data_IF_770907709606
#
_entry.id   IF_770907709606
#
_cell.length_a   1.000
_cell.length_b   1.000
_cell.length_c   1.000
_cell.angle_alpha   90.00
_cell.angle_beta   90.00
_cell.angle_gamma   90.00
#
_symmetry.space_group_name_H-M   'P 1'
#
loop_
_entity.id
_entity.type
_entity.pdbx_description
1 polymer ?
#
# COMPACT_ATOMS: atom_id res chain seq x y z
N UNK A 1 -26.35 14.96 -24.87
CA UNK A 1 -25.91 14.29 -23.58
C UNK A 1 -24.41 13.74 -22.76
N UNK A 2 -23.00 14.40 -22.74
CA UNK A 2 -22.09 14.03 -22.54
C UNK A 2 -22.11 13.21 -21.14
N UNK A 3 -22.38 12.06 -21.30
CA UNK A 3 -21.78 11.20 -20.18
C UNK A 3 -20.54 10.98 -19.65
N UNK A 4 -19.82 11.56 -19.06
CA UNK A 4 -18.90 12.21 -18.22
C UNK A 4 -18.76 10.60 -16.98
N UNK A 5 -18.42 9.65 -17.37
CA UNK A 5 -18.65 8.28 -16.76
C UNK A 5 -17.11 8.75 -15.63
N UNK A 6 -18.46 8.96 -14.21
CA UNK A 6 -18.11 9.60 -13.00
C UNK A 6 -16.71 7.78 -12.84
N UNK A 7 -15.28 8.47 -12.41
CA UNK A 7 -14.32 7.16 -12.42
C UNK A 7 -15.25 6.12 -11.19
N UNK A 8 -15.02 4.78 -11.42
CA UNK A 8 -15.04 3.88 -10.65
C UNK A 8 -14.66 3.80 -9.15
N UNK A 9 -15.44 4.17 -8.19
CA UNK A 9 -14.95 4.40 -7.14
C UNK A 9 -14.47 2.91 -6.28
N UNK A 10 -13.65 2.59 -6.39
CA UNK A 10 -13.32 1.06 -5.60
C UNK A 10 -13.51 0.84 -4.41
N UNK A 11 -13.15 2.11 -3.58
CA UNK A 11 -13.21 2.07 -2.14
C UNK A 11 -13.04 3.77 -1.80
N UNK A 12 -13.95 3.84 -0.56
CA UNK A 12 -14.29 4.86 -0.22
C UNK A 12 -14.01 4.73 1.40
N UNK A 13 -13.98 5.31 2.34
CA UNK A 13 -13.71 5.38 4.01
C UNK A 13 -14.44 6.76 4.31
N UNK A 14 -15.70 6.36 5.33
CA UNK A 14 -16.15 7.52 6.27
C UNK A 14 -16.17 6.50 7.73
N UNK A 15 -15.15 6.72 8.53
CA UNK A 15 -15.07 6.20 9.57
C UNK A 15 -14.02 6.71 10.51
N UNK A 16 -14.52 6.44 12.16
CA UNK A 16 -13.84 7.02 13.24
C UNK A 16 -13.77 6.07 13.86
N UNK A 17 -12.42 5.73 14.74
CA UNK A 17 -11.87 4.68 15.66
C UNK A 17 -11.48 5.22 16.99
N UNK A 18 -12.03 4.52 18.20
CA UNK A 18 -11.39 5.20 19.28
C UNK A 18 -11.28 4.09 20.20
N UNK A 19 -9.83 3.91 21.09
CA UNK A 19 -9.37 2.54 21.98
C UNK A 19 -10.12 3.41 23.07
N UNK A 20 -11.23 2.76 23.57
CA UNK A 20 -11.85 2.86 25.16
C UNK A 20 -12.18 4.28 24.69
N UNK A 21 -12.42 4.91 25.65
CA UNK A 21 -12.35 6.93 25.08
C UNK A 21 -11.87 7.50 24.40
N UNK A 22 -10.00 7.30 24.22
CA UNK A 22 -9.05 7.67 23.03
C UNK A 22 -9.65 7.81 21.96
N UNK A 23 -10.02 8.97 21.36
CA UNK A 23 -10.22 9.03 19.79
C UNK A 23 -9.04 8.59 19.29
N UNK A 24 -8.66 7.82 17.74
CA UNK A 24 -7.46 7.74 17.09
C UNK A 24 -7.71 8.11 15.95
N UNK A 25 -8.94 7.94 15.76
CA UNK A 25 -9.00 8.14 13.94
C UNK A 25 -10.75 9.15 14.61
N UNK A 26 -10.96 10.24 13.29
CA UNK A 26 -11.89 11.33 13.63
C UNK A 26 -12.64 11.52 12.39
N UNK A 27 -13.32 10.86 11.63
CA UNK A 27 -14.36 11.38 10.50
C UNK A 27 -13.46 11.35 9.71
N UNK A 28 -12.69 10.52 9.49
CA UNK A 28 -11.72 10.03 8.06
C UNK A 28 -12.62 9.57 6.94
N UNK A 29 -11.93 10.47 5.66
CA UNK A 29 -12.94 10.52 5.05
C UNK A 29 -12.22 10.62 3.92
N UNK A 30 -12.15 9.26 2.96
CA UNK A 30 -11.52 9.32 1.76
C UNK A 30 -12.00 8.44 0.85
N UNK A 31 -11.65 8.69 -0.35
CA UNK A 31 -11.96 7.43 -1.96
C UNK A 31 -11.03 7.17 -2.82
N UNK A 32 -10.93 6.08 -3.01
CA UNK A 32 -9.71 5.65 -4.14
C UNK A 32 -10.18 4.99 -5.36
N UNK A 33 -10.29 5.56 -6.36
CA UNK A 33 -10.84 4.95 -7.50
C UNK A 33 -9.74 3.60 -8.20
N UNK A 34 -11.14 2.92 -8.99
CA UNK A 34 -10.06 1.58 -9.41
C UNK A 34 -8.62 2.38 -10.40
N UNK A 35 -7.59 1.23 -10.10
CA UNK A 35 -6.14 1.81 -10.55
C UNK A 35 -5.58 2.69 -10.22
N UNK A 36 -6.29 3.50 -9.31
CA UNK A 36 -5.52 4.96 -8.64
C UNK A 36 -4.19 4.33 -7.32
N UNK A 37 -3.28 5.36 -7.58
CA UNK A 37 -2.25 5.06 -6.56
C UNK A 37 -2.54 6.52 -5.60
N UNK A 38 -3.24 6.15 -4.36
CA UNK A 38 -3.65 7.33 -3.62
C UNK A 38 -2.14 7.44 -2.18
N UNK A 39 -1.80 8.17 -1.79
CA UNK A 39 -0.87 8.33 -0.94
C UNK A 39 -1.44 8.70 0.29
N UNK A 40 -1.64 8.70 1.65
CA UNK A 40 -1.45 8.93 3.20
C UNK A 40 -0.66 9.39 3.73
N UNK A 41 -0.43 10.51 3.80
CA UNK A 41 0.98 10.99 4.59
C UNK A 41 0.45 11.55 5.82
N UNK A 42 1.22 11.30 6.68
CA UNK A 42 1.21 11.97 7.88
C UNK A 42 2.30 11.51 8.77
N UNK A 43 2.82 12.48 10.06
CA UNK A 43 3.33 12.04 11.07
C UNK A 43 3.50 10.69 11.70
N UNK A 44 4.39 10.11 12.27
CA UNK A 44 4.21 9.18 13.27
C UNK A 44 3.06 9.01 14.47
N UNK A 45 2.37 8.10 14.80
CA UNK A 45 1.02 8.43 15.53
C UNK A 45 -0.50 9.14 14.63
N UNK A 46 -0.16 9.52 13.70
CA UNK A 46 -1.33 10.18 13.28
C UNK A 46 -2.41 9.43 12.90
N UNK A 47 -2.32 7.81 12.80
CA UNK A 47 -3.21 7.09 12.78
C UNK A 47 -3.33 6.36 11.59
N UNK A 48 -2.12 6.27 10.47
CA UNK A 48 -2.08 5.37 9.14
C UNK A 48 -2.22 4.14 9.49
N UNK A 49 -1.37 3.44 10.22
CA UNK A 49 -1.64 2.00 10.26
C UNK A 49 -3.02 1.74 11.10
N UNK A 50 -3.46 2.27 12.22
CA UNK A 50 -5.09 2.63 13.00
C UNK A 50 -5.79 1.94 11.36
N UNK A 51 -5.77 2.85 10.57
CA UNK A 51 -6.46 2.95 9.63
C UNK A 51 -6.03 1.73 8.37
N UNK A 52 -5.23 1.42 7.96
CA UNK A 52 -5.30 0.48 7.26
C UNK A 52 -5.88 -1.00 8.17
N UNK A 53 -5.38 -1.04 9.83
CA UNK A 53 -6.01 -2.35 10.01
C UNK A 53 -7.36 -1.55 10.22
N UNK A 54 -8.12 -1.10 10.47
CA UNK A 54 -9.25 -1.02 10.46
C UNK A 54 -9.81 -1.19 8.90
N UNK A 55 -9.33 -1.25 7.84
CA UNK A 55 -9.85 -1.52 6.84
C UNK A 55 -10.08 -3.12 6.63
N UNK A 56 -8.77 -3.75 7.12
CA UNK A 56 -8.78 -4.98 7.01
C UNK A 56 -9.30 -5.73 8.61
N UNK A 57 -9.95 -4.98 9.16
CA UNK A 57 -10.44 -5.63 10.32
C UNK A 57 -10.15 -6.28 11.33
N UNK A 58 -8.34 -6.29 11.38
CA UNK A 58 -7.60 -6.90 12.37
C UNK A 58 -7.40 -6.28 13.82
N UNK A 59 -8.18 -4.56 13.73
CA UNK A 59 -8.31 -4.29 15.36
C UNK A 59 -8.88 -4.99 16.33
N UNK A 60 -8.73 -5.28 17.45
CA UNK A 60 -8.99 -6.16 18.28
C UNK A 60 -10.42 -5.76 18.71
N UNK A 61 -11.79 -5.96 18.59
CA UNK A 61 -13.34 -5.55 18.36
C UNK A 61 -13.59 -5.48 20.25
N UNK A 62 -12.82 -5.76 20.93
CA UNK A 62 -12.67 -5.57 22.62
C UNK A 62 -12.95 -4.07 23.03
N UNK A 63 -11.47 -3.53 22.73
CA UNK A 63 -11.42 -2.58 22.84
C UNK A 63 -11.17 -1.25 21.92
N UNK A 64 -11.79 -1.64 21.01
CA UNK A 64 -11.83 -0.48 19.41
C UNK A 64 -13.03 -0.64 19.07
N UNK A 65 -13.56 0.76 19.22
CA UNK A 65 -15.33 1.19 19.01
C UNK A 65 -14.95 1.47 17.52
N UNK A 66 -15.83 1.40 16.65
CA UNK A 66 -15.69 1.70 15.39
C UNK A 66 -16.75 2.60 14.17
N UNK A 67 -16.98 3.66 14.02
CA UNK A 67 -18.12 4.18 13.57
C UNK A 67 -17.89 4.33 12.62
N UNK A 68 -19.20 4.87 11.73
CA UNK A 68 -19.35 4.96 9.78
C UNK A 68 -19.25 3.72 8.77
N UNK A 69 -18.54 4.20 8.05
CA UNK A 69 -18.71 2.75 6.42
C UNK A 69 -17.49 2.86 6.26
N UNK A 70 -17.17 1.57 5.50
CA UNK A 70 -15.85 1.36 4.47
C UNK A 70 -16.63 0.33 3.82
N UNK A 71 -16.37 1.08 2.52
CA UNK A 71 -17.41 0.43 1.30
C UNK A 71 -15.92 0.11 0.21
N UNK A 72 -16.31 -0.81 -0.17
CA UNK A 72 -14.94 -1.84 -0.88
C UNK A 72 -16.33 -2.62 -1.96
N UNK A 73 -15.88 -2.16 -3.38
CA UNK A 73 -17.06 -2.94 -4.17
C UNK A 73 -18.02 -3.10 -4.18
N UNK A 74 -18.91 -1.68 -3.30
CA UNK A 74 -20.16 -2.27 -3.16
C UNK A 74 -20.27 -2.45 -1.95
N UNK A 75 -19.42 -3.37 -0.92
CA UNK A 75 -19.67 -4.16 0.55
C UNK A 75 -19.10 -3.13 1.30
N UNK A 76 -20.11 -2.74 2.46
CA UNK A 76 -19.41 -2.39 3.87
C UNK A 76 -18.58 -3.26 4.70
N UNK A 77 -17.38 -2.86 4.58
CA UNK A 77 -16.39 -4.11 5.18
C UNK A 77 -16.56 -3.96 7.07
N UNK A 78 -17.15 -2.82 7.46
CA UNK A 78 -17.41 -2.85 9.07
C UNK A 78 -18.96 -4.04 9.63
N UNK A 79 -19.51 -4.29 8.44
CA UNK A 79 -20.45 -5.08 8.68
C UNK A 79 -20.40 -6.36 7.95
N UNK A 80 -19.51 -6.74 7.56
CA UNK A 80 -18.47 -7.95 7.38
C UNK A 80 -18.66 -8.72 8.63
N UNK A 81 -18.91 -10.04 8.97
CA UNK A 81 -18.26 -11.25 9.82
C UNK A 81 -16.82 -11.36 9.41
N UNK A 82 -16.04 -12.33 10.36
CA UNK A 82 -14.40 -12.79 10.28
C UNK A 82 -14.64 -13.53 9.12
N UNK A 83 -15.55 -14.36 8.48
CA UNK A 83 -15.56 -15.55 7.27
C UNK A 83 -15.80 -14.55 6.07
N UNK A 84 -16.04 -13.81 5.90
CA UNK A 84 -16.50 -12.78 5.16
C UNK A 84 -15.21 -12.17 4.89
N UNK A 85 -14.73 -11.57 5.95
CA UNK A 85 -13.24 -10.90 5.78
C UNK A 85 -12.00 -11.78 5.36
N UNK A 86 -12.14 -12.75 6.42
CA UNK A 86 -11.44 -13.60 5.61
C UNK A 86 -11.08 -14.01 4.61
N UNK A 87 -12.20 -14.54 3.34
CA UNK A 87 -12.51 -14.46 2.00
C UNK A 87 -12.16 -13.12 1.25
N UNK A 88 -12.00 -11.92 1.91
CA UNK A 88 -11.60 -11.01 0.82
C UNK A 88 -9.72 -10.41 1.33
N UNK A 89 -9.26 -10.73 2.39
CA UNK A 89 -8.03 -10.33 2.61
C UNK A 89 -6.91 -11.52 2.24
N UNK A 90 -5.99 -11.01 1.56
CA UNK A 90 -5.30 -11.29 0.95
C UNK A 90 -5.43 -12.01 -0.55
N UNK A 91 -6.88 -11.91 -0.95
CA UNK A 91 -7.77 -12.11 -2.11
C UNK A 91 -7.24 -10.33 -2.97
N UNK A 92 -8.59 -10.13 -2.53
CA UNK A 92 -9.33 -9.17 -2.92
C UNK A 92 -8.46 -7.51 -2.09
N UNK A 93 -8.47 -7.74 -1.05
CA UNK A 93 -7.00 -6.32 -0.54
C UNK A 93 -6.15 -7.28 0.11
N UNK A 94 -5.11 -6.53 0.16
CA UNK A 94 -4.03 -7.11 0.31
C UNK A 94 -2.88 -5.91 1.22
N UNK A 95 -2.20 -6.62 1.90
CA UNK A 95 -1.30 -5.94 2.62
C UNK A 95 0.18 -6.04 2.69
N UNK A 96 0.85 -5.09 2.90
CA UNK A 96 2.60 -5.51 2.56
C UNK A 96 2.95 -4.27 3.37
N UNK A 97 3.57 -5.15 4.62
CA UNK A 97 4.24 -4.35 5.50
C UNK A 97 5.46 -3.76 5.99
N UNK A 98 5.66 -2.95 7.05
CA UNK A 98 7.34 -2.43 6.71
C UNK A 98 8.65 -3.12 6.94
N UNK A 99 8.44 -4.18 7.82
CA UNK A 99 9.04 -4.94 8.23
C UNK A 99 9.02 -6.24 7.61
N UNK A 100 10.28 -6.28 6.16
CA UNK A 100 9.85 -7.71 5.52
C UNK A 100 10.74 -9.39 6.33
N UNK A 101 11.79 -9.17 6.97
CA UNK A 101 12.43 -10.18 7.58
C UNK A 101 11.39 -10.72 8.84
N UNK A 102 10.84 -10.08 9.75
CA UNK A 102 9.67 -9.97 10.28
C UNK A 102 8.64 -10.67 10.26
N UNK A 103 8.26 -9.91 9.15
CA UNK A 103 7.01 -10.80 8.41
C UNK A 103 7.07 -12.21 7.93
N UNK A 104 8.09 -12.65 7.58
CA UNK A 104 8.40 -14.32 6.80
C UNK A 104 8.58 -14.45 8.05
N UNK A 105 8.22 -16.16 8.25
CA UNK A 105 8.60 -17.04 8.71
C UNK A 105 10.56 -17.00 8.58
N UNK A 106 10.87 -17.30 9.62
CA UNK A 106 12.63 -17.38 9.35
C UNK A 106 12.96 -19.31 9.38
N UNK A 107 11.78 -19.51 9.96
CA UNK A 107 11.73 -21.37 9.96
C UNK A 107 11.33 -22.17 8.66
N UNK A 108 10.49 -21.32 7.37
CA UNK A 108 10.04 -21.86 6.43
C UNK A 108 10.90 -21.88 5.54
N UNK A 109 10.72 -22.26 4.55
CA UNK A 109 11.58 -22.22 2.80
C UNK A 109 10.31 -20.98 2.32
N UNK A 110 10.44 -20.27 1.13
CA UNK A 110 10.37 -19.52 0.71
C UNK A 110 9.16 -20.11 -0.03
N UNK A 111 9.00 -21.13 -0.64
CA UNK A 111 8.36 -22.14 -1.55
C UNK A 111 7.16 -22.28 -0.76
N UNK A 112 7.03 -22.86 0.70
CA UNK A 112 6.41 -23.09 1.62
C UNK A 112 5.58 -21.96 1.94
N UNK A 113 5.91 -20.81 2.19
CA UNK A 113 5.12 -19.35 2.49
C UNK A 113 4.44 -18.76 1.59
N UNK A 114 4.98 -18.69 0.28
CA UNK A 114 4.03 -18.60 -1.68
C UNK A 114 2.95 -19.92 -1.48
N UNK A 115 3.24 -21.15 -1.04
CA UNK A 115 2.23 -22.10 -1.50
C UNK A 115 1.06 -22.02 -0.10
N UNK A 116 1.65 -21.77 0.98
CA UNK A 116 0.67 -21.29 2.27
C UNK A 116 -0.11 -20.18 1.59
N UNK A 117 0.19 -19.21 1.04
CA UNK A 117 -0.57 -17.80 0.51
C UNK A 117 -1.85 -18.27 -0.19
N UNK A 118 -0.99 -19.20 -1.15
CA UNK A 118 -1.86 -19.19 -2.40
C UNK A 118 -3.05 -20.31 -2.12
N UNK A 119 -2.58 -21.34 -1.42
CA UNK A 119 -3.81 -22.33 -0.58
C UNK A 119 -4.54 -21.95 -0.15
N UNK A 120 -4.37 -20.36 1.19
CA UNK A 120 -5.67 -19.90 1.85
C UNK A 120 -6.87 -19.27 1.01
N UNK A 121 -6.61 -18.99 -0.58
CA UNK A 121 -7.55 -18.67 -1.48
C UNK A 121 -8.19 -19.19 -2.76
N UNK A 122 -7.21 -20.75 -2.55
CA UNK A 122 -7.12 -21.35 -3.80
C UNK A 122 -7.20 -23.00 -3.81
N UNK A 123 -7.48 -23.52 -4.75
CA UNK A 123 -7.67 -24.75 -4.80
C UNK A 123 -8.09 -25.45 -5.62
N UNK A 124 -6.43 -26.47 -5.84
CA UNK A 124 -6.36 -26.83 -7.53
C UNK A 124 -5.08 -27.46 -7.22
N UNK A 125 -4.65 -28.74 -8.73
CA UNK A 125 -3.23 -29.22 -8.57
C UNK A 125 -2.12 -28.67 -7.88
N UNK A 126 -1.06 -29.43 -7.67
CA UNK A 126 0.16 -28.62 -7.60
C UNK A 126 0.89 -27.63 -8.51
N UNK A 127 0.62 -28.42 -9.75
CA UNK A 127 1.27 -27.77 -11.22
C UNK A 127 0.58 -26.26 -11.19
N UNK A 128 -0.87 -26.28 -11.30
CA UNK A 128 -1.21 -24.61 -11.45
C UNK A 128 -0.82 -23.46 -10.13
N UNK A 129 -0.56 -24.08 -8.79
CA UNK A 129 0.57 -23.40 -7.78
C UNK A 129 1.54 -23.22 -7.58
N UNK A 130 2.54 -23.70 -8.17
CA UNK A 130 3.79 -22.98 -8.88
C UNK A 130 4.03 -22.40 -9.95
N UNK A 131 2.37 -22.99 -11.06
CA UNK A 131 2.90 -22.01 -11.98
C UNK A 131 2.30 -20.50 -11.64
N UNK A 132 1.16 -20.61 -10.57
CA UNK A 132 1.38 -19.04 -10.00
C UNK A 132 2.21 -18.51 -8.90
N UNK A 133 2.84 -18.80 -7.91
CA UNK A 133 3.86 -18.82 -8.13
C UNK A 133 5.18 -18.28 -8.52
N UNK A 134 5.46 -18.88 -9.41
CA UNK A 134 6.59 -18.58 -10.48
C UNK A 134 5.96 -17.36 -10.87
N UNK A 135 4.91 -16.96 -11.57
CA UNK A 135 4.35 -15.74 -12.34
C UNK A 135 4.52 -14.55 -11.03
N UNK A 136 4.05 -15.02 -9.81
CA UNK A 136 4.40 -13.96 -8.90
C UNK A 136 5.97 -13.55 -8.48
N UNK A 137 6.64 -14.31 -8.68
CA UNK A 137 7.87 -14.14 -8.52
C UNK A 137 8.53 -13.09 -9.74
N UNK A 138 7.99 -13.94 -10.70
CA UNK A 138 8.77 -12.96 -12.17
C UNK A 138 8.38 -11.71 -12.03
N UNK A 139 7.06 -11.42 -11.85
CA UNK A 139 6.14 -9.83 -11.77
C UNK A 139 7.18 -8.81 -10.66
N UNK A 140 7.37 -9.14 -9.54
CA UNK A 140 8.61 -8.51 -8.77
C UNK A 140 10.16 -8.74 -8.89
N UNK A 141 10.62 -9.01 -10.57
CA UNK A 141 11.63 -9.02 -10.74
C UNK A 141 12.93 -10.19 -9.44
N UNK A 142 12.12 -11.37 -9.51
CA UNK A 142 13.09 -12.43 -8.22
C UNK A 142 13.04 -13.62 -9.68
N UNK A 143 14.42 -14.61 -9.01
CA UNK A 143 14.02 -15.63 -9.99
C UNK A 143 13.08 -16.53 -9.41
N UNK A 144 12.46 -17.19 -10.25
CA UNK A 144 11.43 -18.11 -10.21
C UNK A 144 11.90 -19.70 -10.78
N UNK A 145 12.92 -19.68 -10.00
CA UNK A 145 13.86 -20.95 -9.70
C UNK A 145 13.34 -21.99 -8.68
N UNK A 146 14.00 -23.26 -8.54
CA UNK A 146 13.57 -23.96 -7.47
C UNK A 146 14.74 -23.57 -6.64
N UNK A 147 15.92 -23.43 -6.66
CA UNK A 147 17.14 -23.02 -6.40
C UNK A 147 16.86 -22.15 -5.41
N UNK A 148 16.13 -20.70 -5.68
CA UNK A 148 15.83 -19.45 -5.05
C UNK A 148 14.58 -20.17 -4.29
N UNK A 149 13.51 -20.63 -4.97
CA UNK A 149 12.42 -21.23 -4.20
C UNK A 149 12.76 -22.49 -3.00
N UNK A 150 14.36 -22.48 -2.78
CA UNK A 150 14.47 -23.33 -1.44
C UNK A 150 15.11 -22.66 -0.57
N UNK A 151 15.27 -21.55 -0.53
CA UNK A 151 16.02 -20.43 0.30
C UNK A 151 15.35 -20.29 1.11
N UNK A 152 15.56 -19.70 2.59
CA UNK A 152 15.19 -19.60 3.98
C UNK A 152 15.16 -18.14 3.87
N UNK A 153 14.42 -17.00 4.63
CA UNK A 153 14.87 -14.97 4.89
C UNK A 153 16.05 -14.75 5.25
N UNK A 154 16.47 -15.70 5.78
CA UNK A 154 17.73 -15.52 6.29
C UNK A 154 18.51 -15.53 5.33
N UNK A 155 19.00 -16.10 3.78
CA UNK A 155 19.48 -16.13 3.15
C UNK A 155 19.37 -14.79 1.93
N UNK A 156 18.48 -14.12 2.22
CA UNK A 156 18.05 -12.88 1.37
C UNK A 156 18.69 -11.80 1.86
N UNK A 157 18.44 -10.93 0.77
CA UNK A 157 19.22 -9.46 1.16
C UNK A 157 17.51 -8.99 1.41
N UNK A 158 17.61 -7.93 2.33
CA UNK A 158 16.39 -7.01 2.87
C UNK A 158 15.06 -6.74 1.68
N UNK A 159 16.36 -6.36 0.00
CA UNK A 159 15.04 -5.89 -1.03
C UNK A 159 14.48 -7.05 -1.18
N UNK A 160 15.39 -8.41 -1.74
CA UNK A 160 14.67 -9.59 -2.08
C UNK A 160 13.49 -9.72 -0.72
N UNK A 161 13.87 -10.03 0.26
CA UNK A 161 12.75 -10.56 1.37
C UNK A 161 11.11 -9.60 1.22
N UNK A 162 11.65 -8.41 0.77
CA UNK A 162 10.37 -7.10 0.39
C UNK A 162 9.64 -7.20 -1.07
N UNK A 163 10.15 -8.01 -2.11
CA UNK A 163 9.44 -8.39 -3.27
C UNK A 163 9.27 -10.03 -2.98
N UNK A 164 9.58 -10.46 -1.78
CA UNK A 164 8.85 -11.89 -1.73
C UNK A 164 7.34 -11.26 -0.60
N UNK A 165 7.72 -10.72 -0.48
CA UNK A 165 6.11 -9.84 0.64
C UNK A 165 5.43 -9.35 -0.69
N UNK A 166 5.91 -8.74 -1.06
CA UNK A 166 5.34 -8.53 -2.65
C UNK A 166 4.60 -9.16 -3.18
N UNK A 167 5.49 -9.94 -3.60
CA UNK A 167 5.10 -11.29 -4.58
C UNK A 167 3.31 -11.78 -3.67
N UNK A 168 3.60 -12.29 -2.56
CA UNK A 168 2.94 -13.07 -1.78
C UNK A 168 1.49 -12.28 -1.78
N UNK A 169 1.81 -10.38 -1.91
CA UNK A 169 0.71 -10.00 -1.41
C UNK A 169 0.02 -9.58 -3.11
N UNK A 170 0.18 -10.02 -3.98
CA UNK A 170 -0.11 -10.31 -5.67
C UNK A 170 -0.40 -11.46 -6.09
N UNK A 171 -0.14 -12.38 -5.95
CA UNK A 171 0.01 -13.42 -5.75
C UNK A 171 -1.78 -13.95 -6.45
N UNK A 172 -2.73 -13.52 -5.50
CA UNK A 172 -4.15 -13.54 -6.34
C UNK A 172 -4.48 -12.24 -7.03
N UNK A 173 -3.97 -11.09 -7.48
CA UNK A 173 -4.22 -10.26 -8.40
C UNK A 173 -5.10 -9.29 -7.40
N UNK A 174 -4.89 -8.97 -6.22
CA UNK A 174 -6.44 -8.03 -5.20
C UNK A 174 -6.65 -6.68 -6.57
N UNK A 175 -7.54 -6.10 -5.90
CA UNK A 175 -8.16 -4.62 -6.80
C UNK A 175 -7.84 -3.73 -5.81
N UNK A 176 -7.26 -3.87 -4.39
CA UNK A 176 -6.63 -2.71 -3.48
C UNK A 176 -5.49 -3.42 -2.94
N UNK A 177 -4.44 -2.93 -3.08
CA UNK A 177 -3.08 -3.45 -2.18
C UNK A 177 -2.71 -2.46 -1.10
N UNK A 178 -2.78 -2.53 -0.18
CA UNK A 178 -1.98 -1.04 1.46
C UNK A 178 -1.14 -1.55 1.09
N UNK A 179 -0.14 -0.54 1.05
CA UNK A 179 1.42 -0.60 1.19
C UNK A 179 1.60 0.07 2.37
N UNK A 180 1.81 0.01 3.78
CA UNK A 180 2.11 0.41 5.39
C UNK A 180 3.30 0.37 5.60
N UNK A 181 3.97 1.81 5.09
CA UNK A 181 5.41 1.60 5.36
C UNK A 181 6.11 1.29 4.49
N UNK A 182 6.10 0.52 3.34
CA UNK A 182 6.69 -0.72 2.54
C UNK A 182 7.96 -0.24 2.57
N UNK A 183 8.54 0.73 2.47
CA UNK A 183 10.35 0.89 1.87
C UNK A 183 11.15 1.87 2.88
N UNK A 184 10.46 1.97 4.27
CA UNK A 184 10.74 2.66 4.99
C UNK A 184 12.32 2.54 5.98
N UNK A 185 12.24 0.77 5.77
CA UNK A 185 13.72 0.02 6.16
C UNK A 185 14.42 -0.69 4.74
N UNK A 186 14.57 0.14 3.86
CA UNK A 186 15.24 -0.09 2.68
C UNK A 186 16.18 1.40 2.34
N UNK A 187 17.43 1.45 1.87
CA UNK A 187 18.15 2.24 1.07
C UNK A 187 17.64 2.90 0.20
N UNK A 188 18.38 3.82 -0.22
CA UNK A 188 17.73 4.84 -1.40
C UNK A 188 17.64 4.12 -2.49
N UNK A 189 18.37 3.43 -2.73
CA UNK A 189 18.33 2.69 -4.22
C UNK A 189 17.06 1.63 -4.52
N UNK A 190 17.28 0.71 -3.52
CA UNK A 190 16.41 -0.47 -3.00
C UNK A 190 14.99 0.17 -2.91
N UNK A 191 14.79 1.20 -1.90
CA UNK A 191 13.64 2.30 -2.20
C UNK A 191 13.20 2.79 -3.44
N UNK A 192 13.66 3.16 -3.97
CA UNK A 192 13.42 3.81 -5.64
C UNK A 192 13.25 3.01 -6.55
N UNK A 193 13.50 1.42 -6.52
CA UNK A 193 13.29 0.33 -7.13
C UNK A 193 11.94 -0.63 -6.70
N UNK A 194 11.68 -0.39 -5.56
CA UNK A 194 10.34 -1.05 -5.39
C UNK A 194 9.51 0.03 -5.28
N UNK A 195 9.31 1.66 -5.58
CA UNK A 195 8.31 2.00 -5.80
C UNK A 195 7.59 1.87 -7.46
N UNK A 196 9.14 1.99 -7.92
CA UNK A 196 9.29 1.65 -9.54
C UNK A 196 7.94 0.11 -9.66
N UNK A 197 8.25 -0.87 -8.83
CA UNK A 197 7.94 -1.83 -8.80
C UNK A 197 6.22 -2.17 -8.39
N UNK A 198 5.76 -1.21 -7.19
CA UNK A 198 4.27 -0.76 -7.22
C UNK A 198 3.84 0.03 -8.33
N UNK A 199 4.03 1.01 -9.06
CA UNK A 199 3.92 1.36 -10.08
C UNK A 199 3.68 0.15 -11.43
N UNK A 200 4.70 -0.36 -11.55
CA UNK A 200 4.55 -1.26 -12.88
C UNK A 200 3.55 -2.27 -11.96
N UNK A 201 3.64 -2.72 -11.11
CA UNK A 201 2.54 -3.43 -10.66
C UNK A 201 0.40 -3.12 -10.77
N UNK A 202 0.44 -1.94 -10.49
CA UNK A 202 -0.50 -1.60 -10.73
C UNK A 202 -0.82 -1.28 -12.05
N UNK A 203 0.02 -0.25 -13.06
CA UNK A 203 -0.14 -0.53 -14.85
C UNK A 203 -1.05 -2.16 -14.84
N UNK A 204 0.08 -2.87 -14.26
CA UNK A 204 0.30 -4.43 -14.85
C UNK A 204 -1.57 -5.32 -15.04
N UNK A 205 -1.40 -4.83 -13.39
CA UNK A 205 -2.60 -5.96 -13.19
C UNK A 205 -4.23 -4.89 -12.46
N UNK A 206 -3.98 -3.52 -12.90
CA UNK A 206 -5.46 -2.44 -12.62
C UNK A 206 -5.64 -2.12 -11.59
N UNK A 207 -4.68 -3.10 -10.51
CA UNK A 207 -5.02 -2.83 -8.82
C UNK A 207 -4.98 -1.20 -8.22
N UNK A 208 -5.41 -0.75 -7.79
CA UNK A 208 -5.40 0.05 -6.80
C UNK A 208 -4.46 0.30 -5.79
N UNK A 209 -3.60 1.07 -5.48
CA UNK A 209 -2.77 1.02 -4.20
C UNK A 209 -3.12 2.04 -3.11
N UNK A 210 -3.13 2.03 -1.78
CA UNK A 210 -3.06 2.64 -0.92
C UNK A 210 -1.69 2.94 -0.04
N UNK A 211 -0.82 3.90 -0.79
CA UNK A 211 0.38 3.50 -0.48
C UNK A 211 0.20 4.86 0.88
N UNK A 212 1.12 4.11 1.86
CA UNK A 212 0.95 4.97 3.72
C UNK A 212 2.48 4.83 3.96
N UNK A 213 2.45 6.16 4.05
CA UNK A 213 4.03 6.33 4.24
C UNK A 213 4.33 7.68 5.01
N UNK A 214 5.28 7.98 5.72
CA UNK A 214 5.89 9.55 6.30
C UNK A 214 6.91 10.21 5.16
N UNK A 215 6.97 9.84 3.99
CA UNK A 215 8.09 10.16 3.47
C UNK A 215 7.55 10.96 2.20
N UNK A 216 7.36 12.11 1.95
CA UNK A 216 6.56 12.83 1.19
C UNK A 216 7.61 12.82 -0.36
N UNK A 217 8.89 11.79 -0.55
CA UNK A 217 9.58 11.98 -1.56
C UNK A 217 9.21 10.78 -2.38
N UNK A 218 9.34 9.78 -1.68
CA UNK A 218 8.27 8.80 -1.70
C UNK A 218 7.00 8.62 -2.56
N UNK A 219 6.27 9.26 -2.04
CA UNK A 219 4.74 9.71 -2.15
C UNK A 219 4.60 10.70 -3.59
N UNK A 220 5.55 11.81 -3.40
CA UNK A 220 5.44 12.73 -4.68
C UNK A 220 5.85 11.36 -6.09
N UNK A 221 6.73 10.39 -6.11
CA UNK A 221 7.16 9.50 -7.01
C UNK A 221 6.16 8.62 -7.49
N UNK A 222 5.25 8.41 -6.64
CA UNK A 222 4.31 6.93 -7.35
C UNK A 222 2.70 7.27 -6.91
N UNK A 223 2.86 7.97 -6.45
CA UNK A 223 1.08 9.01 -6.00
C UNK A 223 0.61 9.86 -7.15
N UNK A 224 -0.62 9.10 -7.65
CA UNK A 224 -1.79 10.61 -9.08
C UNK A 224 -2.29 11.48 -7.82
N UNK A 225 -2.88 10.83 -6.09
CA UNK A 225 -3.63 11.60 -5.50
C UNK A 225 -2.71 11.74 -4.01
N UNK A 226 -3.26 12.72 -2.95
CA UNK A 226 -2.42 12.52 -1.66
C UNK A 226 -3.47 12.75 -0.79
N UNK A 227 -3.72 12.34 0.46
CA UNK A 227 -4.37 12.46 1.62
C UNK A 227 -3.36 12.91 2.66
N UNK A 228 -3.72 13.76 3.64
CA UNK A 228 -2.57 14.22 4.52
C UNK A 228 -3.25 13.86 6.21
N UNK A 229 -3.05 13.15 6.66
CA UNK A 229 -3.40 12.44 8.27
C UNK A 229 -2.93 13.34 8.71
N UNK A 230 -3.51 13.86 10.38
CA UNK A 230 -3.11 14.82 10.47
C UNK A 230 -4.01 14.71 12.11
N UNK A 231 -3.93 14.10 13.04
CA UNK A 231 -4.29 13.71 14.57
C UNK A 231 -5.69 13.25 14.13
N UNK A 232 -5.29 11.93 13.35
CA UNK A 232 -6.71 11.21 13.10
C UNK A 232 -7.50 11.80 12.30
N UNK A 233 -7.55 13.09 11.44
CA UNK A 233 -7.97 13.10 10.65
C UNK A 233 -7.73 13.74 9.17
N UNK A 234 -7.89 13.77 8.04
CA UNK A 234 -7.67 13.81 6.59
C UNK A 234 -8.02 15.37 6.89
N UNK A 235 -6.82 16.51 6.62
CA UNK A 235 -6.79 17.74 6.81
C UNK A 235 -6.80 18.20 5.20
N UNK A 236 -6.19 17.37 4.38
CA UNK A 236 -5.63 18.10 3.16
C UNK A 236 -6.18 17.02 2.18
N UNK A 237 -6.68 17.00 0.95
CA UNK A 237 -6.60 15.91 -0.22
C UNK A 237 -6.81 16.48 -1.44
N UNK A 238 -5.40 16.20 -2.17
CA UNK A 238 -5.74 16.87 -3.95
C UNK A 238 -4.18 16.02 -4.70
N UNK A 239 -4.63 15.95 -5.91
CA UNK A 239 -3.48 15.35 -6.98
C UNK A 239 -2.23 16.11 -5.98
N UNK A 240 -0.91 15.06 -6.47
CA UNK A 240 0.23 15.32 -5.79
C UNK A 240 0.42 16.16 -6.18
N UNK A 241 0.33 17.07 -7.58
CA UNK A 241 1.09 18.44 -7.73
C UNK A 241 0.37 19.19 -6.44
N UNK A 242 -0.88 19.24 -6.49
CA UNK A 242 -1.50 20.39 -6.16
C UNK A 242 -1.32 20.65 -4.58
N UNK A 243 -1.09 19.19 -3.79
CA UNK A 243 -0.60 19.00 -2.45
C UNK A 243 0.95 19.44 -2.71
N UNK A 244 1.86 19.32 -3.56
CA UNK A 244 3.07 19.93 -2.88
C UNK A 244 3.41 21.02 -3.71
N UNK A 245 2.69 21.46 -4.69
CA UNK A 245 3.04 22.85 -4.81
C UNK A 245 2.35 24.04 -4.59
N UNK A 246 1.00 23.91 -3.72
CA UNK A 246 0.46 24.86 -3.44
C UNK A 246 -0.81 24.46 -2.30
N UNK A 247 0.12 23.86 -1.51
CA UNK A 247 -1.05 22.97 0.11
C UNK A 247 -1.37 24.23 0.69
N UNK A 248 -2.93 23.91 1.41
CA UNK A 248 -3.68 24.82 1.82
C UNK A 248 -3.81 24.89 2.82
N UNK A 249 -3.58 23.48 3.95
CA UNK A 249 -3.67 23.38 5.36
C UNK A 249 -2.45 23.74 5.82
N UNK A 250 -2.51 24.53 6.68
CA UNK A 250 -1.31 25.24 7.67
C UNK A 250 -0.77 24.05 7.47
N UNK A 251 -1.05 22.71 8.20
CA UNK A 251 -0.07 21.66 8.40
C UNK A 251 0.71 21.05 7.10
N UNK A 252 0.10 20.82 6.22
CA UNK A 252 0.43 20.32 5.19
C UNK A 252 1.69 21.23 4.76
N UNK A 253 1.32 22.68 4.34
CA UNK A 253 2.64 24.41 4.41
C UNK A 253 3.96 23.69 5.20
N UNK A 254 3.50 23.43 6.72
CA UNK A 254 4.60 23.24 7.63
C UNK A 254 5.14 21.98 7.33
N UNK A 255 4.88 20.73 6.61
CA UNK A 255 5.10 19.76 6.28
C UNK A 255 5.80 19.61 4.63
N UNK A 256 5.33 20.39 3.60
CA UNK A 256 6.27 21.08 2.48
C UNK A 256 7.65 21.65 3.08
N UNK A 257 7.26 22.55 4.17
CA UNK A 257 8.68 23.45 4.63
C UNK A 257 9.81 22.21 4.74
N UNK A 258 9.36 21.55 5.92
CA UNK A 258 10.37 20.84 6.38
C UNK A 258 11.03 19.76 5.35
N UNK A 259 10.46 19.62 4.05
CA UNK A 259 11.44 18.79 3.03
C UNK A 259 12.68 19.40 3.02
N UNK A 260 13.71 18.16 2.05
CA UNK A 260 14.87 18.62 1.84
C UNK A 260 14.54 19.12 0.84
N UNK A 261 14.93 20.78 0.85
CA UNK A 261 15.18 21.29 -1.18
C UNK A 261 15.62 20.41 -2.05
N UNK A 262 14.64 19.50 -2.86
CA UNK A 262 15.20 19.45 -4.40
C UNK A 262 16.03 19.40 -4.65
N UNK A 263 17.17 19.64 -4.78
CA UNK A 263 18.13 20.20 -6.21
C UNK A 263 17.26 20.30 -7.49
N UNK A 264 16.84 22.19 -7.69
CA UNK A 264 16.87 22.48 -8.82
C UNK A 264 17.26 21.41 -10.04
N UNK A 265 16.93 20.84 -11.23
CA UNK A 265 17.45 20.88 -12.48
C UNK A 265 18.32 21.91 -12.57
N UNK A 266 19.53 21.73 -12.31
CA UNK A 266 20.49 22.88 -13.54
C UNK A 266 20.01 23.14 -14.84
N UNK A 267 19.74 24.31 -14.82
CA UNK A 267 18.89 24.65 -16.18
C UNK A 267 20.18 24.50 -17.15
N UNK A 268 20.17 23.94 -18.13
CA UNK A 268 21.17 23.71 -19.30
C UNK A 268 21.56 24.61 -19.68
N UNK A 269 22.47 25.10 -19.70
CA UNK A 269 23.46 26.69 -19.83
C UNK A 269 23.24 26.31 -21.66
N UNK A 270 23.18 27.76 -21.83
CA UNK A 270 23.06 28.06 -23.49
C UNK A 270 24.15 27.76 -23.80
N UNK A 271 24.14 27.03 -24.86
CA UNK A 271 25.43 26.05 -25.87
C UNK A 271 26.22 27.80 -26.22
N UNK A 272 26.95 28.50 -25.99
CA UNK A 272 27.42 29.53 -26.63
C UNK A 272 28.12 29.04 -27.92
N UNK A 273 27.35 29.36 -28.88
CA UNK A 273 28.09 29.40 -30.50
C UNK A 273 29.45 30.20 -30.15
N UNK A 274 30.50 29.64 -30.65
CA UNK A 274 31.46 30.85 -31.42
C UNK A 274 32.09 29.59 -32.67
#
# INVERSE_FOLDING_TARGET
MNHNPQPDILFAAHVSVRYGAKPVLRNVEFEIRQGEVLGLVGQSGSGKSTLAMTILGLLDSKHVHRDGAIQFEGSDLLTLNERELRALRGRKIALVLQSPLSSLNPALKIRTQLKEAWRAHASGPATECDRAIRAALESVSLPSTDEFLRKYPSHMSVGQAQRVLIAMAVLHRPALLIADEATSALDVITQSEILALFRQLNRTFGMAILYISHDLASVAGICDRIAILHEGQIVETGTTEQVLLSPRHEYTQRLMAAMPKMPQPMATGKAATL
#
